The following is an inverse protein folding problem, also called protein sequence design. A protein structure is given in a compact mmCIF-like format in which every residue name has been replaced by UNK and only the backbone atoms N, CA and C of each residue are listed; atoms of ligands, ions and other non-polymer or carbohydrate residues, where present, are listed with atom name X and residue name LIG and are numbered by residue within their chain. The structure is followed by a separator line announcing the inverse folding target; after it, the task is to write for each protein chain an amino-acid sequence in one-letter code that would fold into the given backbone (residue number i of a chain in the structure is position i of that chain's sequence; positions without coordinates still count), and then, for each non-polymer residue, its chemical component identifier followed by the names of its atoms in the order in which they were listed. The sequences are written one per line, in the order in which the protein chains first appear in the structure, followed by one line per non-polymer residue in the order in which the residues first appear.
data_IF_655442749000
#
_entry.id   IF_655442749000
#
_cell.length_a   1.000
_cell.length_b   1.000
_cell.length_c   1.000
_cell.angle_alpha   90.00
_cell.angle_beta   90.00
_cell.angle_gamma   90.00
#
_symmetry.space_group_name_H-M   'P 1'
#
loop_
_entity.id
_entity.type
_entity.pdbx_description
1 polymer ?
#
# COMPACT_ATOMS: atom_id res chain seq x y z
N UNK A 1 26.07 16.49 -35.37
CA UNK A 1 25.26 16.98 -34.60
C UNK A 1 23.93 16.41 -34.03
N UNK A 2 23.51 16.28 -35.34
CA UNK A 2 21.67 15.93 -34.89
C UNK A 2 21.94 14.42 -34.36
N UNK A 3 22.79 13.60 -34.65
CA UNK A 3 22.82 12.67 -34.08
C UNK A 3 23.40 12.44 -32.48
N UNK A 4 24.11 13.00 -32.32
CA UNK A 4 24.05 13.44 -30.40
C UNK A 4 22.80 13.62 -30.09
N UNK A 5 22.33 14.75 -30.51
CA UNK A 5 21.38 15.37 -30.03
C UNK A 5 19.58 13.95 -29.48
N UNK A 6 19.74 13.38 -31.10
CA UNK A 6 18.56 12.34 -31.01
C UNK A 6 19.04 11.20 -29.72
N UNK A 7 20.64 10.99 -29.83
CA UNK A 7 20.77 9.90 -29.18
C UNK A 7 20.69 10.26 -27.89
N UNK A 8 20.92 11.55 -27.47
CA UNK A 8 20.60 11.41 -26.11
C UNK A 8 19.42 12.12 -25.43
N UNK A 9 18.25 12.41 -26.06
CA UNK A 9 16.44 12.49 -26.15
C UNK A 9 16.21 11.12 -26.29
N UNK A 10 16.79 10.20 -27.13
CA UNK A 10 15.99 8.70 -26.68
C UNK A 10 16.56 7.98 -25.55
N UNK A 11 17.76 8.57 -24.75
CA UNK A 11 18.35 7.89 -24.28
C UNK A 11 17.71 8.15 -22.84
N UNK A 12 17.95 9.63 -22.61
CA UNK A 12 16.64 10.33 -21.78
C UNK A 12 15.23 9.47 -21.19
N UNK A 13 14.32 9.47 -22.86
CA UNK A 13 13.57 8.82 -22.44
C UNK A 13 13.28 7.24 -21.99
N UNK A 14 14.16 7.12 -22.44
CA UNK A 14 14.05 5.33 -22.10
C UNK A 14 14.39 5.32 -20.63
N UNK A 15 15.06 6.27 -20.37
CA UNK A 15 15.74 6.49 -18.26
C UNK A 15 14.14 6.90 -17.44
N UNK A 16 13.51 7.60 -18.27
CA UNK A 16 12.18 7.89 -18.10
C UNK A 16 10.99 6.67 -18.23
N UNK A 17 10.59 6.30 -18.59
CA UNK A 17 9.94 5.10 -19.23
C UNK A 17 10.58 4.09 -18.35
N UNK A 18 11.68 3.63 -18.48
CA UNK A 18 12.14 2.68 -16.97
C UNK A 18 12.09 3.33 -15.82
N UNK A 19 12.13 4.26 -14.97
CA UNK A 19 11.82 5.03 -14.20
C UNK A 19 10.31 4.70 -13.58
N UNK A 20 9.41 5.13 -14.60
CA UNK A 20 7.88 5.28 -14.43
C UNK A 20 7.84 3.86 -14.23
N UNK A 21 8.22 2.95 -14.95
CA UNK A 21 7.68 1.07 -14.83
C UNK A 21 8.43 0.71 -13.40
N UNK A 22 9.23 1.18 -13.18
CA UNK A 22 9.75 0.58 -12.31
C UNK A 22 8.97 1.13 -10.58
N UNK A 23 9.39 2.40 -10.82
CA UNK A 23 7.77 3.02 -9.63
C UNK A 23 6.68 2.28 -9.64
N UNK A 24 6.25 2.08 -10.83
CA UNK A 24 4.73 1.26 -11.06
C UNK A 24 5.08 -0.11 -10.43
N UNK A 25 6.25 -0.79 -11.21
CA UNK A 25 5.98 -2.24 -10.12
C UNK A 25 6.59 -2.28 -8.60
N UNK A 26 7.41 -1.48 -8.15
CA UNK A 26 7.84 -1.30 -6.90
C UNK A 26 6.12 -0.73 -5.94
N UNK A 27 5.49 0.06 -6.36
CA UNK A 27 4.65 0.09 -5.39
C UNK A 27 3.19 -0.98 -5.81
N UNK A 28 3.44 -1.61 -7.06
CA UNK A 28 2.59 -2.69 -6.88
C UNK A 28 2.84 -4.14 -5.96
N UNK A 29 3.95 -4.14 -5.80
CA UNK A 29 4.76 -4.91 -5.11
C UNK A 29 4.41 -4.82 -3.78
N UNK A 30 4.51 -3.70 -3.47
CA UNK A 30 4.81 -3.36 -1.90
C UNK A 30 2.81 -3.71 -1.60
N UNK A 31 2.15 -3.05 -2.62
CA UNK A 31 0.55 -2.78 -1.93
C UNK A 31 0.05 -4.35 -2.35
N UNK A 32 0.56 -4.77 -3.10
CA UNK A 32 0.19 -7.15 -2.93
C UNK A 32 0.44 -7.39 -1.71
N UNK A 33 1.82 -7.52 -1.55
CA UNK A 33 2.56 -7.88 -0.29
C UNK A 33 1.58 -7.51 1.63
N UNK A 34 1.25 -6.15 1.28
CA UNK A 34 -0.14 -5.45 2.36
C UNK A 34 -1.06 -5.75 2.26
N UNK A 35 -1.60 -6.38 0.77
CA UNK A 35 -3.26 -6.59 0.74
C UNK A 35 -2.81 -8.24 1.13
N UNK A 36 -1.94 -9.22 0.86
CA UNK A 36 -1.68 -10.34 1.28
C UNK A 36 -2.10 -10.61 2.90
N UNK A 37 -1.02 -9.53 3.44
CA UNK A 37 -1.28 -9.61 5.32
C UNK A 37 -2.71 -9.11 6.01
N UNK A 38 -3.07 -8.46 5.04
CA UNK A 38 -4.63 -7.57 5.57
C UNK A 38 -5.14 -8.98 5.37
N UNK A 39 -5.42 -9.67 4.14
CA UNK A 39 -6.13 -10.59 4.06
C UNK A 39 -6.15 -12.05 4.93
N UNK A 40 -5.34 -12.11 5.75
CA UNK A 40 -4.57 -13.20 6.53
C UNK A 40 -5.29 -11.96 7.95
N UNK A 41 -5.36 -11.30 7.84
CA UNK A 41 -5.85 -10.61 9.51
C UNK A 41 -7.52 -11.07 9.58
N UNK A 42 -7.68 -11.07 10.56
CA UNK A 42 -9.40 -11.38 10.91
C UNK A 42 -10.47 -10.53 10.20
N UNK A 43 -11.58 -11.25 9.87
CA UNK A 43 -12.18 -10.24 8.82
C UNK A 43 -14.05 -10.42 9.62
N UNK A 44 -14.11 -10.91 10.46
CA UNK A 44 -15.58 -11.16 11.24
C UNK A 44 -15.43 -10.85 12.84
N UNK A 45 -16.42 -10.21 13.21
CA UNK A 45 -16.28 -9.70 14.87
C UNK A 45 -16.61 -10.76 15.59
N UNK A 46 -17.78 -11.40 15.10
CA UNK A 46 -17.76 -12.82 16.14
C UNK A 46 -16.56 -13.40 16.18
N UNK A 47 -15.72 -13.60 15.15
CA UNK A 47 -14.63 -14.10 14.99
C UNK A 47 -13.48 -13.71 16.15
N UNK A 48 -13.59 -12.29 16.20
CA UNK A 48 -12.48 -11.68 16.68
C UNK A 48 -12.76 -11.93 18.34
N UNK A 49 -13.97 -11.84 18.81
CA UNK A 49 -14.46 -11.40 19.94
C UNK A 49 -14.16 -13.17 20.81
N UNK A 50 -14.08 -14.21 20.42
CA UNK A 50 -14.27 -15.80 20.54
C UNK A 50 -12.57 -16.17 20.48
N UNK A 51 -11.67 -14.96 19.85
CA UNK A 51 -10.03 -15.18 19.91
C UNK A 51 -9.51 -15.85 21.48
N UNK A 52 -8.32 -16.47 21.50
CA UNK A 52 -7.65 -16.23 22.80
C UNK A 52 -6.90 -15.70 22.75
N UNK A 53 -6.19 -15.08 23.80
CA UNK A 53 -5.51 -14.25 24.24
C UNK A 53 -3.89 -14.12 23.48
N UNK A 54 -3.64 -15.67 23.51
CA UNK A 54 -2.33 -15.83 22.39
C UNK A 54 -2.62 -15.71 20.77
N UNK A 55 -3.70 -15.76 20.24
CA UNK A 55 -4.21 -15.68 18.99
C UNK A 55 -4.19 -14.19 18.93
N UNK A 56 -4.83 -13.15 19.72
CA UNK A 56 -5.17 -11.92 19.90
C UNK A 56 -3.66 -11.29 19.95
N UNK A 57 -3.14 -12.06 20.61
CA UNK A 57 -1.35 -10.88 20.95
C UNK A 57 -0.87 -11.66 19.30
N UNK A 58 -0.81 -12.92 18.18
CA UNK A 58 -0.10 -12.98 17.22
C UNK A 58 -0.90 -12.29 15.89
N UNK A 59 -2.28 -11.70 16.09
CA UNK A 59 -2.65 -10.84 15.50
C UNK A 59 -2.01 -9.01 15.11
N UNK A 60 -1.60 -9.09 16.69
CA UNK A 60 -1.43 -7.39 17.22
C UNK A 60 0.38 -7.31 16.40
N UNK A 61 1.00 -8.56 16.58
CA UNK A 61 1.99 -8.75 15.95
C UNK A 61 1.99 -8.85 14.77
N UNK A 62 1.52 -9.07 13.77
CA UNK A 62 0.77 -9.18 12.81
C UNK A 62 0.68 -7.82 12.32
N UNK A 63 -0.26 -7.12 12.71
CA UNK A 63 -0.21 -5.87 12.35
C UNK A 63 0.95 -4.83 12.61
N UNK A 64 1.57 -5.02 13.44
CA UNK A 64 3.04 -4.22 14.38
C UNK A 64 3.80 -4.29 12.60
N UNK A 65 3.83 -5.79 12.29
CA UNK A 65 4.53 -5.89 11.17
C UNK A 65 4.06 -5.44 9.84
N UNK A 66 2.78 -5.66 9.60
CA UNK A 66 1.98 -4.38 8.56
C UNK A 66 2.56 -3.14 8.35
N UNK A 67 2.44 -2.25 9.72
CA UNK A 67 2.69 -1.27 9.81
C UNK A 67 4.62 -0.77 10.00
N UNK A 68 5.16 -1.48 10.25
CA UNK A 68 6.26 -1.66 9.66
C UNK A 68 7.07 -1.73 8.44
N UNK A 69 6.56 -2.54 7.66
CA UNK A 69 6.58 -2.58 6.27
C UNK A 69 6.37 -1.22 5.76
N UNK A 70 4.61 -0.63 5.96
CA UNK A 70 4.63 0.25 5.55
C UNK A 70 5.25 1.48 5.85
N UNK A 71 5.85 2.01 7.22
CA UNK A 71 6.74 3.14 7.51
C UNK A 71 7.87 3.29 6.79
N UNK A 72 8.95 1.54 6.01
CA UNK A 72 9.54 1.75 5.26
C UNK A 72 9.62 1.82 4.26
N UNK A 73 8.12 1.59 3.18
CA UNK A 73 8.03 2.02 1.97
C UNK A 73 7.38 3.42 2.01
N UNK A 74 7.13 3.86 3.21
CA UNK A 74 6.03 5.44 3.39
C UNK A 74 6.47 6.67 2.64
N UNK A 75 8.12 6.45 2.83
CA UNK A 75 8.65 7.79 2.25
C UNK A 75 8.92 7.60 0.34
N UNK A 76 9.14 6.60 0.17
CA UNK A 76 9.19 6.59 -1.44
C UNK A 76 7.86 6.66 -1.88
N UNK A 77 6.86 5.55 -1.45
CA UNK A 77 5.70 5.91 -2.00
C UNK A 77 5.09 7.17 -2.06
N UNK A 78 5.34 7.72 -1.33
CA UNK A 78 4.86 9.22 -0.78
C UNK A 78 5.33 10.43 -1.87
N UNK A 79 6.69 9.94 -2.65
CA UNK A 79 7.12 10.69 -3.45
C UNK A 79 6.59 10.48 -4.79
N UNK A 80 5.88 9.48 -5.29
CA UNK A 80 5.57 9.15 -6.50
C UNK A 80 4.19 8.78 -6.41
N UNK A 81 3.73 8.52 -5.63
CA UNK A 81 1.72 8.74 -5.45
C UNK A 81 1.48 9.64 -4.87
N UNK A 82 -0.36 10.40 -5.61
CA UNK A 82 -0.86 11.26 -5.21
C UNK A 82 -0.93 10.99 -3.82
N UNK A 83 -0.78 12.17 -3.09
CA UNK A 83 -0.58 12.64 -1.35
C UNK A 83 -2.33 12.08 -1.02
N UNK A 84 -3.40 12.30 -1.87
CA UNK A 84 -4.69 11.93 -1.07
C UNK A 84 -4.70 10.49 -1.23
N UNK A 85 -4.15 10.01 -2.31
CA UNK A 85 -3.84 8.34 -2.26
C UNK A 85 -3.40 7.65 -1.26
N UNK A 86 -2.03 8.00 -1.03
CA UNK A 86 -1.18 8.15 0.14
C UNK A 86 -1.60 8.17 1.27
N UNK A 87 -2.24 8.85 2.08
CA UNK A 87 -2.94 9.65 3.32
C UNK A 87 -4.05 8.47 3.26
N UNK A 88 -5.08 8.15 2.73
CA UNK A 88 -5.36 7.32 2.63
C UNK A 88 -5.29 5.76 2.95
N UNK A 89 -4.11 5.72 2.74
CA UNK A 89 -3.53 4.20 2.89
C UNK A 89 -3.27 4.35 4.01
N UNK A 90 -2.24 5.42 4.29
CA UNK A 90 -1.45 5.89 5.64
C UNK A 90 -2.49 6.14 7.08
N UNK A 91 -3.61 6.76 6.97
CA UNK A 91 -4.25 7.06 7.69
C UNK A 91 -5.47 5.59 8.33
N UNK A 92 -5.33 4.66 7.31
CA UNK A 92 -6.37 3.42 7.11
C UNK A 92 -5.20 2.49 8.42
N UNK A 93 -4.04 2.61 8.22
CA UNK A 93 -3.33 2.06 8.45
C UNK A 93 -3.11 2.00 10.15
N UNK A 94 -2.45 3.48 10.25
CA UNK A 94 -2.96 4.05 11.62
C UNK A 94 -4.13 3.44 12.46
N UNK A 95 -5.07 4.01 12.06
CA UNK A 95 -6.57 3.73 12.65
C UNK A 95 -6.92 1.71 12.85
N UNK A 96 -6.66 0.99 11.66
CA UNK A 96 -6.33 -0.29 11.47
C UNK A 96 -5.86 -0.62 12.85
N UNK A 97 -4.62 -0.51 13.49
CA UNK A 97 -3.90 -0.54 14.41
C UNK A 97 -4.30 -0.17 15.84
N UNK A 98 -4.46 1.40 15.77
CA UNK A 98 -5.12 1.56 17.36
C UNK A 98 -6.58 1.08 17.53
N UNK A 99 -7.47 0.97 16.58
CA UNK A 99 -8.49 0.51 17.12
C UNK A 99 -8.71 -1.00 17.13
N UNK A 100 -7.57 -2.01 16.67
CA UNK A 100 -7.52 -3.20 17.19
C UNK A 100 -6.92 -3.49 18.59
N UNK A 101 -5.75 -2.73 19.00
CA UNK A 101 -4.79 -2.76 20.35
C UNK A 101 -5.50 -1.88 21.34
N UNK A 102 -6.89 -1.49 21.01
CA UNK A 102 -8.27 -0.54 22.13
C UNK A 102 -9.20 -1.31 22.25
N UNK A 103 -9.02 -2.83 21.33
CA UNK A 103 -10.22 -3.83 21.41
C UNK A 103 -11.37 -3.01 21.19
N UNK A 104 -11.54 -2.83 19.78
CA UNK A 104 -12.32 -1.65 19.37
C UNK A 104 -12.78 -2.10 17.67
N UNK A 105 -12.93 -3.43 17.77
CA UNK A 105 -13.43 -4.26 16.61
C UNK A 105 -14.18 -3.85 15.66
N UNK A 106 -15.04 -3.27 16.07
CA UNK A 106 -16.11 -2.41 15.02
C UNK A 106 -15.10 -1.57 14.21
N UNK A 107 -14.54 -0.74 14.90
CA UNK A 107 -14.04 0.38 14.18
C UNK A 107 -12.81 -0.17 13.32
N UNK A 108 -12.14 -1.28 14.20
CA UNK A 108 -10.76 -2.23 13.20
C UNK A 108 -11.81 -2.46 11.75
N UNK A 109 -12.90 -3.10 11.94
CA UNK A 109 -13.16 -4.02 10.87
C UNK A 109 -13.78 -2.72 9.58
N UNK A 110 -13.63 -1.61 10.04
CA UNK A 110 -14.02 -0.27 8.82
C UNK A 110 -12.99 0.01 8.51
N UNK A 111 -11.87 -0.19 8.85
CA UNK A 111 -10.25 0.51 8.79
C UNK A 111 -9.90 -0.54 7.76
N UNK A 112 -10.21 -1.84 8.05
CA UNK A 112 -9.78 -2.86 7.50
C UNK A 112 -9.99 -2.52 5.84
N UNK A 113 -11.38 -2.37 5.43
CA UNK A 113 -12.03 -2.28 4.50
C UNK A 113 -11.94 -1.02 3.41
N UNK A 114 -11.37 0.04 4.33
CA UNK A 114 -11.11 1.04 4.00
C UNK A 114 -9.52 1.26 3.13
N UNK A 115 -8.63 0.37 4.15
CA UNK A 115 -7.35 -0.20 3.87
C UNK A 115 -7.22 -0.72 2.41
N UNK A 116 -8.33 -1.63 2.44
CA UNK A 116 -8.24 -3.06 1.35
C UNK A 116 -8.72 -2.28 0.08
N UNK A 117 -9.34 -0.92 -0.17
CA UNK A 117 -10.46 -0.30 -0.79
C UNK A 117 -8.91 0.78 -1.14
N UNK A 118 -8.13 1.13 -0.40
CA UNK A 118 -7.26 2.21 -0.68
C UNK A 118 -6.16 1.75 -1.26
N UNK A 119 -5.51 0.33 -1.09
CA UNK A 119 -4.30 -0.47 -1.39
C UNK A 119 -4.74 -1.04 -2.54
N UNK A 120 -5.95 -1.74 -3.18
CA UNK A 120 -6.26 -1.88 -4.43
C UNK A 120 -6.37 -0.57 -5.10
N UNK A 121 -6.81 0.31 -5.05
CA UNK A 121 -6.44 1.51 -5.69
C UNK A 121 -5.03 2.52 -6.19
N UNK A 122 -4.12 1.92 -4.95
CA UNK A 122 -3.12 2.39 -5.65
C UNK A 122 -2.27 1.62 -6.37
N UNK A 123 -2.81 0.36 -6.16
CA UNK A 123 -2.11 -0.99 -7.11
C UNK A 123 -2.63 -0.63 -8.53
N UNK A 124 -3.68 -0.29 -8.84
CA UNK A 124 -4.77 -0.21 -9.86
C UNK A 124 -3.50 1.34 -10.73
N UNK A 125 -4.29 1.66 -9.53
CA UNK A 125 -3.72 3.96 -10.44
C UNK A 125 -1.94 3.73 -10.72
N UNK A 126 -1.48 3.20 -10.73
CA UNK A 126 0.29 3.22 -10.84
C UNK A 126 0.77 2.25 -11.67
N UNK A 127 -0.26 1.26 -12.06
CA UNK A 127 -0.13 0.21 -13.19
C UNK A 127 0.29 1.60 -14.59
N UNK A 128 1.09 1.66 -15.23
CA UNK A 128 1.07 2.47 -16.86
C UNK A 128 0.19 1.99 -17.02
N UNK A 129 -0.95 2.69 -17.80
CA UNK A 129 -1.57 2.43 -18.80
C UNK A 129 -1.48 3.43 -20.06
N UNK A 130 -1.48 3.45 -21.05
CA UNK A 130 -1.43 4.11 -22.31
C UNK A 130 -2.44 5.72 -22.29
N UNK A 131 -3.51 5.06 -21.73
CA UNK A 131 -4.38 6.08 -21.63
C UNK A 131 -4.00 7.15 -20.47
N UNK A 132 -3.07 7.02 -19.67
CA UNK A 132 -3.36 7.93 -18.23
C UNK A 132 -1.57 8.54 -18.53
N UNK A 133 -0.80 8.51 -20.29
CA UNK A 133 0.53 8.50 -20.84
C UNK A 133 -0.22 9.77 -21.72
N UNK A 134 -1.39 9.23 -22.59
CA UNK A 134 -2.21 10.19 -23.85
C UNK A 134 -3.21 10.88 -23.48
#
# INVERSE_FOLDING_TARGET
MRNKSVIISSALMVMLIASISFNAYYINSVSTELLDMIFALPSEYEYIVKLEQSKLEEFKSDINTLSVIWEKNSRRICIVTRYSDFERVNSAIYGLREYFFAANYSQYLTERKKLIAALEKQKNNELPSFENIF
#
